data_IF_787474633398
#
_entry.id   IF_787474633398
#
_cell.length_a   1.000
_cell.length_b   1.000
_cell.length_c   1.000
_cell.angle_alpha   90.00
_cell.angle_beta   90.00
_cell.angle_gamma   90.00
#
_symmetry.space_group_name_H-M   'P 1'
#
loop_
_entity.id
_entity.type
_entity.pdbx_description
1 polymer ?
#
# COMPACT_ATOMS: atom_id res chain seq x y z
N UNK A 1 27.87 -8.05 -15.61
CA UNK A 1 27.45 -9.21 -15.33
C UNK A 1 26.91 -9.75 -13.96
N UNK A 2 28.01 -9.64 -13.16
CA UNK A 2 28.97 -10.00 -11.42
C UNK A 2 27.69 -9.56 -11.07
N UNK A 3 27.63 -7.96 -11.14
CA UNK A 3 26.86 -6.77 -9.88
C UNK A 3 25.40 -7.49 -9.92
N UNK A 4 24.53 -7.47 -10.79
CA UNK A 4 23.36 -7.84 -11.25
C UNK A 4 22.89 -9.24 -10.68
N UNK A 5 23.85 -10.41 -11.20
CA UNK A 5 23.55 -11.54 -10.38
C UNK A 5 23.48 -11.76 -8.78
N UNK A 6 24.42 -10.70 -8.33
CA UNK A 6 24.91 -10.86 -6.54
C UNK A 6 23.44 -10.02 -6.34
N UNK A 7 22.85 -8.84 -6.86
CA UNK A 7 21.74 -8.08 -6.43
C UNK A 7 20.49 -9.24 -6.39
N UNK A 8 20.24 -9.66 -7.03
CA UNK A 8 19.09 -11.00 -7.48
C UNK A 8 19.19 -12.02 -6.72
N UNK A 9 20.23 -12.11 -6.20
CA UNK A 9 20.77 -13.29 -4.98
C UNK A 9 20.56 -12.52 -3.96
N UNK A 10 20.93 -11.28 -3.27
CA UNK A 10 20.67 -10.72 -1.92
C UNK A 10 18.84 -10.57 -2.40
N UNK A 11 18.38 -10.25 -2.78
CA UNK A 11 16.97 -9.63 -3.17
C UNK A 11 16.09 -10.69 -2.87
N UNK A 12 16.50 -12.33 -3.80
CA UNK A 12 15.65 -13.64 -3.31
C UNK A 12 16.04 -14.37 -2.09
N UNK A 13 16.86 -13.57 -1.16
CA UNK A 13 17.44 -14.35 0.02
C UNK A 13 16.13 -14.51 0.52
N UNK A 14 15.80 -15.21 1.27
CA UNK A 14 14.26 -16.08 2.08
C UNK A 14 14.25 -14.99 3.42
N UNK A 15 15.40 -14.56 3.89
CA UNK A 15 15.13 -13.56 5.06
C UNK A 15 14.52 -12.53 4.86
N UNK A 16 15.44 -11.64 3.74
CA UNK A 16 15.68 -10.35 3.11
C UNK A 16 14.33 -10.55 2.78
N UNK A 17 13.06 -11.17 1.93
CA UNK A 17 11.66 -11.23 1.60
C UNK A 17 11.15 -10.88 2.37
N UNK A 18 11.59 -11.94 4.01
CA UNK A 18 10.47 -11.57 4.50
C UNK A 18 10.35 -10.54 5.86
N UNK A 19 11.48 -9.86 5.79
CA UNK A 19 11.36 -8.83 6.49
C UNK A 19 10.90 -7.56 5.66
N UNK A 20 10.97 -7.44 4.18
CA UNK A 20 10.79 -6.51 3.66
C UNK A 20 9.04 -6.51 3.31
N UNK A 21 8.52 -7.88 3.61
CA UNK A 21 6.80 -8.76 4.06
C UNK A 21 6.74 -7.94 5.35
N UNK A 22 7.34 -7.96 6.15
CA UNK A 22 6.67 -7.51 7.38
C UNK A 22 6.93 -6.18 7.68
N UNK A 23 7.90 -5.65 7.31
CA UNK A 23 8.37 -3.88 6.74
C UNK A 23 6.68 -3.25 6.25
N UNK A 24 6.76 -3.86 5.27
CA UNK A 24 5.32 -3.40 4.23
C UNK A 24 3.99 -3.69 5.03
N UNK A 25 4.10 -4.95 5.67
CA UNK A 25 2.81 -5.75 6.16
C UNK A 25 2.40 -4.66 7.11
N UNK A 26 3.14 -4.40 7.97
CA UNK A 26 3.25 -3.60 9.48
C UNK A 26 2.54 -1.77 9.04
N UNK A 27 3.20 -1.37 8.00
CA UNK A 27 3.17 -0.19 7.32
C UNK A 27 1.62 -0.15 7.10
N UNK A 28 1.24 -0.87 6.29
CA UNK A 28 0.15 -0.94 5.54
C UNK A 28 -1.30 -1.02 6.58
N UNK A 29 -1.23 -1.83 7.51
CA UNK A 29 -1.48 -2.29 9.11
C UNK A 29 -1.66 -0.84 9.63
N UNK A 30 -0.60 -0.43 10.23
CA UNK A 30 -0.57 0.83 10.70
C UNK A 30 -1.94 1.89 9.81
N UNK A 31 -0.95 1.81 8.92
CA UNK A 31 -1.65 3.63 8.47
C UNK A 31 -3.10 3.13 7.69
N UNK A 32 -3.99 1.75 7.52
CA UNK A 32 -5.07 1.57 7.20
C UNK A 32 -5.72 1.86 8.67
N UNK A 33 -5.53 1.47 10.30
CA UNK A 33 -6.20 1.61 11.39
C UNK A 33 -6.78 3.07 11.25
N UNK A 34 -5.78 4.31 10.99
CA UNK A 34 -6.13 5.68 11.44
C UNK A 34 -7.37 5.91 9.98
N UNK A 35 -7.21 5.40 9.21
CA UNK A 35 -8.25 6.03 7.84
C UNK A 35 -9.19 5.27 8.61
N UNK A 36 -9.79 4.19 8.88
CA UNK A 36 -10.40 3.12 9.24
C UNK A 36 -11.52 3.91 10.52
N UNK A 37 -10.40 4.16 11.40
CA UNK A 37 -10.66 5.06 12.42
C UNK A 37 -11.16 6.39 12.26
N UNK A 38 -10.63 7.56 11.42
CA UNK A 38 -11.57 8.30 10.69
C UNK A 38 -11.57 8.77 9.06
N UNK A 39 -12.74 7.87 8.44
CA UNK A 39 -12.72 7.97 7.31
C UNK A 39 -13.35 9.12 6.76
N UNK A 40 -14.13 10.26 7.13
CA UNK A 40 -14.11 11.69 7.11
C UNK A 40 -12.79 12.69 7.00
N UNK A 41 -11.90 11.95 7.68
CA UNK A 41 -10.28 13.04 7.79
C UNK A 41 -9.64 12.43 6.00
N UNK A 42 -9.81 10.94 5.78
CA UNK A 42 -9.25 10.28 4.72
C UNK A 42 -10.27 10.62 3.46
N UNK A 43 -11.63 10.91 3.92
CA UNK A 43 -11.93 11.72 2.46
C UNK A 43 -11.79 12.72 1.98
N UNK A 44 -11.06 14.18 3.25
CA UNK A 44 -10.91 14.96 2.86
C UNK A 44 -9.62 15.12 2.23
N UNK A 45 -8.74 14.42 2.92
CA UNK A 45 -7.17 14.31 1.77
C UNK A 45 -7.47 13.77 0.69
N UNK A 46 -8.06 12.77 -0.14
CA UNK A 46 -8.71 11.84 -1.11
C UNK A 46 -9.46 13.09 -1.77
N UNK A 47 -10.08 13.78 -1.36
CA UNK A 47 -10.65 15.48 -1.92
C UNK A 47 -9.55 16.41 -2.52
N UNK A 48 -8.68 16.46 -1.73
CA UNK A 48 -7.90 17.60 -1.80
C UNK A 48 -6.61 16.88 -2.98
N UNK A 49 -6.80 15.73 -3.31
CA UNK A 49 -6.24 15.31 -4.51
C UNK A 49 -6.39 15.77 -6.19
N UNK A 50 -7.99 15.71 -5.69
CA UNK A 50 -9.24 15.90 -6.87
C UNK A 50 -8.63 15.40 -8.31
N UNK A 51 -8.19 14.08 -7.92
CA UNK A 51 -8.39 12.67 -9.24
C UNK A 51 -9.68 11.99 -9.29
N UNK A 52 -10.52 12.22 -7.80
CA UNK A 52 -11.69 10.86 -8.07
C UNK A 52 -12.92 11.92 -8.00
N UNK A 53 -14.07 11.77 -8.76
CA UNK A 53 -15.11 12.68 -8.69
C UNK A 53 -16.05 12.85 -6.87
N UNK A 54 -16.96 13.30 -6.91
CA UNK A 54 -17.00 14.06 -5.53
C UNK A 54 -17.98 12.60 -4.74
N UNK A 55 -18.98 11.80 -5.77
CA UNK A 55 -19.94 10.85 -5.32
C UNK A 55 -18.99 9.46 -5.12
N UNK A 56 -17.40 9.26 -5.99
CA UNK A 56 -16.76 8.05 -5.05
C UNK A 56 -15.81 8.34 -4.20
N UNK A 57 -15.65 9.50 -3.57
CA UNK A 57 -14.85 9.92 -2.81
C UNK A 57 -15.28 9.22 -1.56
N UNK A 58 -16.41 9.22 -0.98
CA UNK A 58 -16.67 8.37 0.61
C UNK A 58 -16.69 7.17 0.30
N UNK A 59 -16.79 6.44 -0.72
CA UNK A 59 -16.64 4.71 -0.93
C UNK A 59 -15.29 4.68 -0.75
N UNK A 60 -15.02 5.38 -1.94
CA UNK A 60 -13.22 4.92 -1.79
C UNK A 60 -12.54 5.52 -0.51
N UNK A 61 -13.10 6.29 0.48
CA UNK A 61 -12.60 6.57 1.83
C UNK A 61 -12.67 5.55 2.90
N UNK A 62 -14.06 4.62 2.96
CA UNK A 62 -14.19 3.59 3.25
C UNK A 62 -13.84 2.42 3.01
N UNK A 63 -14.16 2.17 1.65
CA UNK A 63 -13.35 0.69 1.33
C UNK A 63 -12.16 0.40 0.97
N UNK A 64 -11.19 1.36 0.40
CA UNK A 64 -10.02 1.47 0.47
C UNK A 64 -9.02 0.97 1.83
N UNK A 65 -9.17 1.54 3.55
CA UNK A 65 -8.77 1.15 4.00
C UNK A 65 -8.57 -0.50 4.37
N UNK A 66 -9.83 -1.32 4.24
CA UNK A 66 -9.89 -2.48 4.80
C UNK A 66 -9.08 -3.18 3.61
N UNK A 67 -9.08 -2.70 2.47
CA UNK A 67 -8.28 -3.53 1.38
C UNK A 67 -6.80 -3.71 1.96
N UNK A 68 -6.15 -2.51 2.01
CA UNK A 68 -5.06 -2.22 2.76
C UNK A 68 -4.26 -3.28 4.17
N UNK A 69 -5.45 -3.04 4.83
CA UNK A 69 -5.41 -3.51 6.03
C UNK A 69 -5.37 -5.27 5.54
N UNK A 70 -6.51 -5.36 5.00
CA UNK A 70 -6.14 -6.96 4.33
C UNK A 70 -4.83 -8.07 3.63
N UNK A 71 -4.52 -6.68 2.84
CA UNK A 71 -3.16 -7.13 2.06
C UNK A 71 -1.62 -6.83 2.85
N UNK A 72 -2.07 -5.70 3.94
CA UNK A 72 -1.00 -5.65 5.10
C UNK A 72 -1.06 -7.45 5.55
N UNK A 73 -2.41 -7.79 6.24
CA UNK A 73 -2.16 -8.84 7.55
C UNK A 73 -2.09 -10.66 6.52
N UNK A 74 -2.04 -10.37 5.27
CA UNK A 74 -2.02 -11.41 4.44
C UNK A 74 -0.30 -11.36 4.11
N UNK A 75 0.45 -10.13 3.73
CA UNK A 75 1.85 -9.82 4.03
C UNK A 75 2.85 -10.39 5.08
N UNK A 76 1.95 -10.40 6.55
CA UNK A 76 2.49 -10.53 7.66
C UNK A 76 2.32 -12.24 7.97
N UNK A 77 0.98 -12.26 7.71
CA UNK A 77 0.77 -13.88 7.71
C UNK A 77 1.36 -15.01 6.95
N UNK A 78 1.84 -14.27 5.54
CA UNK A 78 2.74 -15.66 4.37
C UNK A 78 1.30 -15.94 3.96
N UNK A 79 -0.35 -15.40 3.67
CA UNK A 79 -0.90 -15.55 2.70
C UNK A 79 -1.16 -15.51 1.48
N UNK A 80 -1.43 -15.31 0.61
CA UNK A 80 -1.44 -15.03 -0.43
C UNK A 80 -0.69 -13.93 -0.99
N UNK A 81 0.93 -13.59 -0.82
CA UNK A 81 2.18 -13.14 -0.56
C UNK A 81 2.25 -12.34 -2.19
N UNK A 82 1.61 -13.32 -3.09
CA UNK A 82 2.57 -12.47 -4.18
C UNK A 82 1.20 -11.65 -4.59
N UNK A 83 -0.04 -12.27 -4.73
CA UNK A 83 -1.17 -11.38 -4.79
C UNK A 83 -1.38 -9.95 -3.82
N UNK A 84 -1.02 -10.09 -2.57
CA UNK A 84 -1.01 -9.25 -1.63
C UNK A 84 0.16 -8.10 -1.62
N UNK A 85 1.51 -8.59 -2.10
CA UNK A 85 2.44 -7.96 -2.72
C UNK A 85 2.54 -7.11 -4.01
N UNK A 86 1.57 -7.48 -4.83
CA UNK A 86 1.27 -7.17 -6.33
C UNK A 86 0.10 -5.61 -6.08
N UNK A 87 -0.70 -6.15 -4.91
CA UNK A 87 -1.73 -4.99 -4.33
C UNK A 87 -1.15 -3.85 -4.05
N UNK A 88 0.31 -3.86 -2.95
CA UNK A 88 0.47 -3.10 -2.74
C UNK A 88 1.52 -2.57 -3.23
N UNK A 89 1.73 -3.17 -3.80
CA UNK A 89 2.73 -2.20 -4.95
C UNK A 89 1.90 -1.34 -6.16
N UNK A 90 0.76 -1.61 -6.54
CA UNK A 90 -0.15 -0.99 -7.26
C UNK A 90 -0.57 0.22 -6.92
N UNK A 91 -0.82 0.26 -4.89
CA UNK A 91 -1.28 1.02 -4.66
C UNK A 91 -0.43 2.24 -4.08
N UNK A 92 0.70 1.92 -4.41
CA UNK A 92 2.39 3.03 -3.51
C UNK A 92 2.18 3.55 -4.70
N UNK A 93 2.05 3.08 -6.36
CA UNK A 93 2.38 3.82 -7.49
C UNK A 93 1.06 4.71 -7.43
N UNK A 94 -0.20 4.81 -7.10
CA UNK A 94 -1.10 5.05 -6.88
C UNK A 94 -1.03 6.34 -6.32
N UNK A 95 -0.83 5.88 -4.87
CA UNK A 95 -0.05 7.26 -4.26
C UNK A 95 0.61 8.25 -4.31
N UNK A 96 1.90 7.58 -4.72
CA UNK A 96 2.99 8.47 -5.36
C UNK A 96 2.31 9.33 -6.26
N UNK A 97 1.58 8.94 -7.73
CA UNK A 97 0.82 9.67 -8.44
C UNK A 97 -0.22 10.39 -8.24
N UNK A 98 -0.78 10.16 -7.41
CA UNK A 98 -1.37 10.93 -6.84
C UNK A 98 -0.92 12.52 -5.77
N UNK A 99 -0.01 12.08 -4.86
CA UNK A 99 1.17 12.70 -3.95
C UNK A 99 1.35 14.29 -5.29
N UNK A 100 2.45 13.24 -6.24
CA UNK A 100 2.66 14.14 -7.04
C UNK A 100 1.93 15.38 -8.20
N UNK A 101 0.61 14.44 -8.49
CA UNK A 101 -0.53 15.83 -8.69
C UNK A 101 -0.59 17.00 -8.06
N UNK A 102 -0.94 16.40 -6.88
CA UNK A 102 -1.48 17.30 -5.92
C UNK A 102 0.02 18.69 -5.11
N UNK A 103 1.45 18.05 -5.51
CA UNK A 103 1.76 19.00 -5.34
C UNK A 103 2.15 20.02 -6.16
N UNK A 104 1.76 19.32 -7.66
CA UNK A 104 1.98 20.45 -9.17
C UNK A 104 0.30 21.74 -8.78
#
# INVERSE_FOLDING_TARGET
MKIFKFLIAVLTDKRVVLIFRLVLGITFVYASLDKIAHPDQFAKIVYNYKILPGFLINIFAVTLPWVELLAGLFLILGIFTESASLLISLLLVIFLFAISVNVL
#
